data_IF_841272418671
#
_entry.id   IF_841272418671
#
_cell.length_a   1.000
_cell.length_b   1.000
_cell.length_c   1.000
_cell.angle_alpha   90.00
_cell.angle_beta   90.00
_cell.angle_gamma   90.00
#
_symmetry.space_group_name_H-M   'P 1'
#
loop_
_entity.id
_entity.type
_entity.pdbx_description
1 polymer ?
#
# COMPACT_ATOMS: atom_id res chain seq x y z
N UNK A 1 6.47 -22.32 19.33
CA UNK A 1 5.87 -22.80 18.56
C UNK A 1 4.63 -22.16 18.15
N UNK A 2 3.67 -22.32 18.68
CA UNK A 2 2.38 -21.72 18.84
C UNK A 2 1.72 -20.17 18.75
N UNK A 3 3.42 -19.28 18.89
CA UNK A 3 3.40 -17.92 18.29
C UNK A 3 2.51 -17.66 16.45
N UNK A 4 2.96 -18.44 16.03
CA UNK A 4 3.03 -17.92 14.41
C UNK A 4 2.50 -19.12 13.57
N UNK A 5 1.27 -19.88 14.40
CA UNK A 5 0.83 -20.69 13.81
C UNK A 5 -0.39 -20.89 13.94
N UNK A 6 -1.25 -20.10 12.76
CA UNK A 6 -2.97 -20.47 12.96
C UNK A 6 -3.45 -21.76 12.30
N UNK A 7 -3.92 -22.60 13.53
CA UNK A 7 -4.25 -23.74 13.51
C UNK A 7 -5.30 -23.66 12.71
N UNK A 8 -5.67 -24.84 11.44
CA UNK A 8 -6.84 -25.16 10.29
C UNK A 8 -6.93 -23.93 9.26
N UNK A 9 -6.16 -23.20 9.16
CA UNK A 9 -5.72 -21.80 8.07
C UNK A 9 -4.82 -22.62 7.23
N UNK A 10 -4.77 -22.56 5.95
CA UNK A 10 -3.80 -23.09 4.98
C UNK A 10 -3.53 -22.17 3.90
N UNK A 11 -2.86 -21.30 3.49
CA UNK A 11 -2.69 -20.55 2.48
C UNK A 11 -2.40 -21.63 1.13
N UNK A 12 -3.22 -22.11 -0.14
CA UNK A 12 -2.81 -22.95 -1.27
C UNK A 12 -2.07 -22.40 -2.19
N UNK A 13 -2.44 -21.34 -2.89
CA UNK A 13 -1.95 -20.24 -3.73
C UNK A 13 -1.86 -18.94 -3.58
N UNK A 14 -1.02 -18.47 -4.68
CA UNK A 14 -1.69 -16.64 -4.45
C UNK A 14 -0.94 -16.70 -6.09
N UNK A 15 -1.27 -16.09 -6.97
CA UNK A 15 -1.80 -15.58 -8.32
C UNK A 15 -1.57 -13.71 -8.24
N UNK A 16 -0.75 -13.33 -9.40
CA UNK A 16 -0.66 -11.71 -9.54
C UNK A 16 -0.79 -11.57 -10.84
N UNK A 17 -0.98 -10.52 -11.08
CA UNK A 17 -1.50 -9.69 -12.10
C UNK A 17 0.20 -9.22 -12.69
N UNK A 18 0.29 -8.80 -13.71
CA UNK A 18 1.53 -8.39 -14.23
C UNK A 18 2.09 -7.11 -13.73
N UNK A 19 2.92 -7.45 -12.58
CA UNK A 19 3.39 -6.27 -12.06
C UNK A 19 4.77 -5.09 -13.42
N UNK A 20 4.18 -3.92 -13.09
CA UNK A 20 4.86 -2.78 -14.38
C UNK A 20 5.13 -1.88 -13.69
N UNK A 21 6.23 -1.39 -13.76
CA UNK A 21 6.94 0.12 -13.39
C UNK A 21 7.11 0.91 -14.11
N UNK A 22 7.04 2.30 -13.86
CA UNK A 22 7.31 2.71 -15.43
C UNK A 22 7.31 4.34 -14.77
N UNK A 23 7.94 5.46 -15.70
CA UNK A 23 8.11 6.79 -15.37
C UNK A 23 7.45 7.78 -16.15
N UNK A 24 6.31 8.39 -15.50
CA UNK A 24 5.33 9.64 -15.89
C UNK A 24 6.37 10.91 -15.33
N UNK A 25 5.86 11.88 -16.30
CA UNK A 25 5.89 13.78 -15.75
C UNK A 25 5.04 13.87 -14.67
N UNK A 26 5.75 14.73 -13.69
CA UNK A 26 4.62 15.26 -12.77
C UNK A 26 4.52 16.92 -13.02
N UNK A 27 4.07 17.48 -12.53
CA UNK A 27 4.29 19.02 -12.32
C UNK A 27 3.47 19.38 -10.79
N UNK A 28 4.40 20.22 -10.41
CA UNK A 28 4.34 20.55 -9.36
C UNK A 28 4.65 22.46 -9.28
N UNK A 29 3.14 22.92 -9.30
CA UNK A 29 3.48 24.18 -8.63
C UNK A 29 4.35 24.74 -7.96
N UNK A 30 5.32 25.26 -8.36
CA UNK A 30 6.29 26.38 -7.18
C UNK A 30 6.33 27.76 -7.50
N UNK A 31 4.54 28.30 -7.35
CA UNK A 31 4.62 30.06 -8.25
C UNK A 31 5.14 30.94 -6.90
N UNK A 32 4.58 30.18 -5.38
CA UNK A 32 5.26 30.51 -4.74
C UNK A 32 6.62 31.48 -3.99
N UNK A 33 7.34 30.73 -5.16
CA UNK A 33 8.67 30.86 -5.12
C UNK A 33 9.23 32.49 -5.68
N UNK A 34 8.07 32.85 -6.88
CA UNK A 34 7.95 34.51 -7.29
C UNK A 34 7.60 35.46 -5.97
N UNK A 35 8.08 36.27 -5.91
CA UNK A 35 7.61 37.02 -5.27
C UNK A 35 6.42 37.81 -5.20
N UNK A 36 5.20 37.38 -4.41
CA UNK A 36 3.70 38.27 -5.09
C UNK A 36 3.54 39.44 -4.60
N UNK A 37 3.74 40.33 -6.13
CA UNK A 37 3.77 41.95 -6.04
C UNK A 37 2.57 42.65 -5.16
N UNK A 38 0.93 41.46 -5.61
CA UNK A 38 -0.38 42.13 -4.69
C UNK A 38 -1.06 40.60 -4.85
N UNK A 39 -1.67 40.81 -4.33
CA UNK A 39 -2.91 39.28 -3.64
C UNK A 39 -3.37 39.35 -5.17
N UNK A 40 -4.17 39.69 -6.16
CA UNK A 40 -4.83 40.25 -7.07
C UNK A 40 -4.45 39.32 -7.94
N UNK A 41 -2.93 39.60 -7.81
CA UNK A 41 -2.51 39.05 -9.11
C UNK A 41 -1.83 37.82 -9.18
N UNK A 42 -2.29 37.00 -8.02
CA UNK A 42 -2.02 35.42 -8.22
C UNK A 42 -2.24 34.54 -8.93
N UNK A 43 -2.84 34.35 -9.19
CA UNK A 43 -3.24 33.84 -10.95
C UNK A 43 -2.76 34.58 -12.00
N UNK A 44 -1.98 35.71 -12.41
CA UNK A 44 -1.74 36.08 -13.43
C UNK A 44 -0.39 34.94 -14.35
N UNK A 45 0.32 34.47 -13.41
CA UNK A 45 1.34 33.68 -13.38
C UNK A 45 1.31 32.07 -12.90
N UNK A 46 1.97 31.13 -13.59
CA UNK A 46 2.20 29.97 -12.84
C UNK A 46 3.66 29.26 -13.14
N UNK A 47 4.19 29.01 -12.39
CA UNK A 47 5.66 28.31 -12.44
C UNK A 47 5.51 26.78 -11.89
N UNK A 48 5.87 26.02 -13.01
CA UNK A 48 5.54 24.14 -13.13
C UNK A 48 7.29 23.94 -13.02
N UNK A 49 7.39 23.14 -11.72
CA UNK A 49 8.61 22.48 -11.84
C UNK A 49 7.89 21.10 -12.22
N UNK A 50 8.47 20.44 -13.52
CA UNK A 50 8.76 18.95 -14.43
C UNK A 50 9.45 17.95 -13.83
N UNK A 51 9.22 17.31 -13.06
CA UNK A 51 10.03 16.13 -12.77
C UNK A 51 9.72 14.73 -13.58
N UNK A 52 10.33 13.78 -13.57
CA UNK A 52 9.89 12.21 -13.74
C UNK A 52 9.85 11.57 -12.81
N UNK A 53 8.55 11.07 -12.67
CA UNK A 53 8.41 10.26 -11.19
C UNK A 53 8.00 9.29 -11.24
N UNK A 54 8.80 7.73 -10.81
CA UNK A 54 8.50 6.69 -10.68
C UNK A 54 7.02 6.35 -10.41
N UNK A 55 6.16 5.46 -10.71
CA UNK A 55 5.19 4.76 -11.05
C UNK A 55 4.87 3.70 -11.55
N UNK A 56 3.32 2.60 -11.41
CA UNK A 56 3.58 1.63 -11.72
C UNK A 56 1.56 1.65 -11.76
N UNK A 57 1.52 -0.04 -13.02
CA UNK A 57 -0.01 -0.37 -13.24
C UNK A 57 -0.52 -0.33 -11.65
N UNK A 58 -1.74 -0.69 -11.71
CA UNK A 58 -2.63 -0.97 -10.54
C UNK A 58 -2.27 -2.29 -11.16
N UNK A 59 -2.43 -3.15 -10.19
CA UNK A 59 -2.33 -5.07 -10.40
C UNK A 59 -3.27 -5.16 -8.69
N UNK A 60 -3.79 -6.13 -9.17
CA UNK A 60 -4.35 -7.39 -7.98
C UNK A 60 -3.45 -8.84 -7.60
N UNK A 61 -3.99 -9.44 -6.52
CA UNK A 61 -3.78 -10.66 -6.26
C UNK A 61 -5.01 -11.32 -6.13
N UNK A 62 -4.85 -12.84 -6.51
CA UNK A 62 -5.87 -13.94 -5.85
C UNK A 62 -5.22 -14.59 -5.18
N UNK A 63 -6.27 -14.99 -3.89
CA UNK A 63 -5.40 -15.69 -2.44
C UNK A 63 -6.36 -16.82 -2.59
N UNK A 64 -5.81 -17.88 -2.14
CA UNK A 64 -7.03 -19.02 -2.06
C UNK A 64 -6.52 -19.58 -1.04
N UNK A 65 -7.24 -19.59 0.32
CA UNK A 65 -6.76 -20.45 1.54
C UNK A 65 -7.94 -21.61 2.06
N UNK A 66 -7.77 -22.36 2.31
CA UNK A 66 -8.18 -24.06 3.08
C UNK A 66 -8.26 -23.78 4.29
N UNK A 67 -9.32 -23.27 5.31
CA UNK A 67 -9.89 -23.03 6.76
C UNK A 67 -10.40 -23.55 7.29
N UNK A 68 -10.37 -24.84 8.22
CA UNK A 68 -11.51 -25.07 9.81
C UNK A 68 -11.60 -23.77 10.13
N UNK A 69 -11.34 -22.64 10.56
CA UNK A 69 -11.81 -21.35 11.27
C UNK A 69 -12.89 -20.62 10.44
N UNK A 70 -13.54 -20.40 11.14
CA UNK A 70 -15.15 -19.18 10.42
C UNK A 70 -14.90 -18.08 11.74
N UNK A 71 -14.54 -17.09 11.21
CA UNK A 71 -14.79 -15.74 11.81
C UNK A 71 -13.72 -14.88 10.91
N UNK A 72 -13.09 -13.67 12.46
CA UNK A 72 -12.10 -12.37 11.21
C UNK A 72 -10.80 -12.98 11.37
N UNK A 73 -9.83 -12.48 10.36
CA UNK A 73 -8.96 -12.77 10.65
C UNK A 73 -7.72 -11.82 9.58
N UNK A 74 -6.79 -11.37 9.79
CA UNK A 74 -5.41 -10.42 9.32
C UNK A 74 -4.70 -11.21 8.39
N UNK A 75 -4.94 -10.29 7.03
CA UNK A 75 -3.95 -10.78 6.20
C UNK A 75 -2.81 -9.27 6.15
N UNK A 76 -1.24 -9.81 6.13
CA UNK A 76 -0.25 -8.91 6.07
C UNK A 76 0.61 -9.58 4.57
N UNK A 77 0.97 -8.48 4.25
CA UNK A 77 1.33 -8.04 2.97
C UNK A 77 3.01 -7.72 3.00
N UNK A 78 4.13 -8.67 2.57
CA UNK A 78 5.46 -7.96 2.44
C UNK A 78 5.84 -8.24 0.84
N UNK A 79 6.69 -7.47 0.42
CA UNK A 79 7.78 -7.13 -0.65
C UNK A 79 8.67 -6.93 -0.14
N UNK A 80 10.07 -8.28 -0.87
CA UNK A 80 11.23 -7.80 -0.16
C UNK A 80 12.01 -8.63 -1.51
N UNK A 81 13.37 -8.79 -1.69
CA UNK A 81 14.02 -9.00 -2.33
C UNK A 81 14.34 -10.66 -2.38
N UNK A 82 14.37 -11.41 -3.90
CA UNK A 82 14.24 -12.92 -4.12
C UNK A 82 15.60 -13.19 -3.36
N UNK A 83 15.70 -14.50 -2.64
CA UNK A 83 16.60 -15.05 -2.22
C UNK A 83 16.09 -16.64 -2.51
N UNK A 84 17.37 -17.45 -2.89
CA UNK A 84 17.55 -19.19 -3.26
C UNK A 84 17.43 -19.80 -1.79
N UNK A 85 18.06 -20.07 -0.88
CA UNK A 85 18.06 -20.79 0.44
C UNK A 85 17.07 -20.09 1.58
N UNK A 86 16.53 -20.76 1.95
CA UNK A 86 15.38 -20.48 2.95
C UNK A 86 16.26 -19.71 3.95
N UNK A 87 17.32 -20.01 4.61
CA UNK A 87 17.95 -19.89 5.40
C UNK A 87 18.55 -18.23 5.45
N UNK A 88 18.53 -18.11 4.05
CA UNK A 88 19.33 -16.80 3.46
C UNK A 88 18.19 -15.26 4.62
N UNK A 89 17.09 -16.47 4.37
CA UNK A 89 15.37 -14.86 5.21
C UNK A 89 16.04 -14.32 6.27
N UNK A 90 16.66 -15.01 7.00
CA UNK A 90 17.16 -14.56 8.02
C UNK A 90 18.33 -12.78 8.21
N UNK A 91 18.64 -12.71 6.94
CA UNK A 91 19.67 -12.11 6.66
C UNK A 91 18.75 -10.68 5.61
N UNK A 92 17.79 -11.77 4.82
CA UNK A 92 16.76 -10.73 3.71
C UNK A 92 15.97 -9.99 4.33
N UNK A 93 15.30 -10.58 5.78
CA UNK A 93 14.12 -10.45 6.62
C UNK A 93 14.02 -8.42 6.35
N UNK A 94 15.16 -8.33 6.54
CA UNK A 94 15.49 -6.50 6.80
C UNK A 94 14.89 -5.78 5.87
N UNK A 95 14.72 -6.28 4.55
CA UNK A 95 14.17 -5.52 3.33
C UNK A 95 13.06 -6.27 3.02
N UNK A 96 12.25 -7.06 3.57
CA UNK A 96 10.86 -6.64 3.66
C UNK A 96 10.44 -5.62 4.03
N UNK A 97 9.24 -4.64 3.26
CA UNK A 97 8.77 -3.84 3.68
C UNK A 97 7.03 -4.29 3.37
N UNK A 98 6.32 -4.05 5.05
CA UNK A 98 5.28 -4.27 5.01
C UNK A 98 4.32 -3.10 3.67
N UNK A 99 3.37 -3.81 2.69
CA UNK A 99 3.00 -3.20 1.57
C UNK A 99 1.02 -3.02 2.02
N UNK A 100 1.08 -4.09 2.32
CA UNK A 100 -1.05 -4.56 2.69
C UNK A 100 -1.20 -4.53 4.18
N UNK A 101 -1.96 -4.68 4.87
CA UNK A 101 -2.54 -5.26 5.95
C UNK A 101 -4.33 -4.92 6.14
N UNK A 102 -4.95 -6.27 6.19
CA UNK A 102 -6.07 -5.87 5.56
C UNK A 102 -7.34 -7.06 6.44
N UNK A 103 -8.40 -6.87 7.40
CA UNK A 103 -9.24 -7.48 7.41
C UNK A 103 -10.15 -8.41 6.89
N UNK A 104 -10.31 -9.99 7.35
CA UNK A 104 -11.12 -10.47 6.27
C UNK A 104 -12.19 -11.36 7.19
N UNK A 105 -12.90 -12.01 6.59
CA UNK A 105 -13.69 -12.87 7.15
C UNK A 105 -13.60 -14.26 6.30
N UNK A 106 -13.64 -15.04 7.31
CA UNK A 106 -13.45 -16.52 7.14
C UNK A 106 -14.57 -17.12 6.93
N UNK A 107 -15.01 -18.62 6.42
CA UNK A 107 -15.80 -19.80 6.54
C UNK A 107 -14.97 -20.99 6.31
N UNK A 108 -15.42 -21.96 7.26
CA UNK A 108 -14.59 -23.32 7.05
C UNK A 108 -15.08 -23.99 5.76
N UNK A 109 -13.77 -24.02 4.71
CA UNK A 109 -13.42 -24.57 3.73
C UNK A 109 -12.77 -23.87 2.97
N UNK A 110 -13.33 -23.76 1.29
CA UNK A 110 -12.36 -22.59 0.72
C UNK A 110 -13.09 -21.44 0.55
N UNK A 111 -11.84 -20.47 0.58
CA UNK A 111 -12.07 -18.80 0.96
C UNK A 111 -10.81 -18.40 -0.51
N UNK A 112 -11.55 -17.30 -1.19
CA UNK A 112 -10.37 -16.93 -2.26
C UNK A 112 -10.50 -15.17 -2.18
N UNK A 113 -9.42 -14.79 -1.83
CA UNK A 113 -9.92 -13.16 -1.60
C UNK A 113 -9.14 -12.40 -2.70
N UNK A 114 -9.39 -11.67 -3.20
CA UNK A 114 -8.67 -10.82 -4.05
C UNK A 114 -8.77 -8.99 -3.46
N UNK A 115 -7.65 -8.86 -3.84
CA UNK A 115 -6.93 -7.53 -3.18
C UNK A 115 -5.91 -6.89 -4.25
N UNK A 116 -6.88 -5.22 -4.59
CA UNK A 116 -6.47 -4.61 -5.68
C UNK A 116 -4.98 -3.79 -5.17
N UNK A 117 -3.77 -2.99 -5.45
CA UNK A 117 -3.20 -2.56 -5.25
C UNK A 117 -3.33 -1.06 -4.69
N UNK A 118 -4.54 -0.17 -5.44
CA UNK A 118 -5.07 0.74 -5.05
C UNK A 118 -5.82 0.93 -3.64
N UNK A 119 -6.43 -0.64 -3.12
CA UNK A 119 -7.02 -0.47 -1.88
C UNK A 119 -6.09 -0.24 -0.21
N UNK A 120 -4.55 -0.71 -0.98
CA UNK A 120 -3.35 -0.90 0.25
C UNK A 120 -4.11 -0.04 1.66
N UNK A 121 -4.04 -0.36 2.61
CA UNK A 121 -4.26 0.49 3.71
C UNK A 121 -3.28 1.72 4.03
N UNK A 122 -2.27 2.14 3.34
CA UNK A 122 -1.04 2.80 3.98
C UNK A 122 -0.23 3.54 2.51
N UNK A 123 -0.69 3.45 1.94
CA UNK A 123 -0.75 4.15 0.36
C UNK A 123 -1.65 5.28 0.16
N UNK A 124 -1.16 6.00 -0.29
CA UNK A 124 -2.06 7.61 -0.47
C UNK A 124 -1.86 7.95 -2.28
N UNK A 125 -2.37 8.57 -2.90
CA UNK A 125 -2.58 9.11 -4.17
C UNK A 125 -1.38 10.52 -3.82
N UNK A 126 -0.99 11.20 -5.53
CA UNK A 126 -0.16 11.52 -5.35
C UNK A 126 -1.64 13.19 -4.85
N UNK A 127 -0.73 14.71 -4.51
CA UNK A 127 -1.76 15.94 -3.69
C UNK A 127 -2.77 16.42 -4.82
N UNK A 128 -3.59 16.94 -4.67
CA UNK A 128 -3.82 17.79 -5.32
C UNK A 128 -3.11 19.28 -5.59
N UNK A 129 -2.58 19.88 -6.39
CA UNK A 129 -1.80 21.14 -6.52
C UNK A 129 -2.77 22.63 -5.47
N UNK A 130 -1.87 23.16 -4.67
CA UNK A 130 -2.36 24.30 -4.08
C UNK A 130 -3.10 25.02 -4.62
N UNK A 131 -2.96 25.72 -5.96
CA UNK A 131 -3.34 26.08 -6.81
C UNK A 131 -4.94 25.60 -6.70
N UNK A 132 -5.20 24.40 -7.85
CA UNK A 132 -6.28 23.49 -8.12
C UNK A 132 -7.25 23.44 -6.61
N UNK A 133 -6.59 23.34 -5.45
CA UNK A 133 -7.69 23.60 -4.45
C UNK A 133 -7.68 24.84 -3.98
N UNK A 134 -7.01 25.68 -3.95
CA UNK A 134 -7.55 27.63 -3.65
C UNK A 134 -8.51 28.17 -4.77
N UNK A 135 -8.63 27.90 -5.81
CA UNK A 135 -9.05 28.19 -6.83
C UNK A 135 -10.89 27.50 -7.02
N UNK A 136 -10.75 25.93 -6.66
CA UNK A 136 -11.85 25.50 -6.23
C UNK A 136 -12.71 26.18 -5.11
N UNK A 137 -11.96 26.21 -3.92
CA UNK A 137 -12.44 27.31 -2.67
C UNK A 137 -13.05 28.10 -2.97
N UNK A 138 -12.44 29.08 -3.87
CA UNK A 138 -13.09 30.65 -3.87
C UNK A 138 -13.98 30.53 -4.81
N UNK A 139 -14.26 29.35 -6.11
CA UNK A 139 -15.43 29.15 -6.93
C UNK A 139 -16.48 28.84 -5.52
N UNK A 140 -16.27 28.00 -4.74
CA UNK A 140 -17.11 27.75 -3.65
C UNK A 140 -17.55 28.84 -2.77
N UNK A 141 -16.49 29.61 -2.25
CA UNK A 141 -17.12 30.59 -1.65
C UNK A 141 -18.07 31.76 -2.68
N UNK A 142 -18.02 32.30 -3.61
CA UNK A 142 -18.63 32.62 -4.77
C UNK A 142 -19.96 32.21 -4.90
N UNK A 143 -20.12 30.68 -4.50
CA UNK A 143 -21.28 30.01 -5.37
C UNK A 143 -21.75 30.00 -6.82
N UNK A 144 -20.11 29.53 -6.99
CA UNK A 144 -20.11 29.25 -8.57
C UNK A 144 -20.06 27.83 -8.88
N UNK A 145 -19.32 26.97 -7.79
CA UNK A 145 -19.27 26.04 -7.99
C UNK A 145 -19.69 25.14 -6.49
N UNK A 146 -19.98 23.92 -6.87
CA UNK A 146 -20.02 23.21 -4.90
C UNK A 146 -18.43 22.75 -4.59
N UNK A 147 -18.06 22.77 -3.71
CA UNK A 147 -16.93 22.43 -3.42
C UNK A 147 -16.96 21.16 -2.36
N UNK A 148 -16.57 20.02 -3.39
CA UNK A 148 -16.81 18.76 -2.82
C UNK A 148 -15.46 18.25 -1.85
N UNK A 149 -15.39 17.88 -0.75
CA UNK A 149 -14.38 17.29 0.31
C UNK A 149 -14.31 16.48 0.20
N UNK A 150 -13.26 15.67 -1.06
CA UNK A 150 -12.78 14.61 -1.02
C UNK A 150 -11.78 14.70 -0.27
N UNK A 151 -11.78 13.15 0.62
CA UNK A 151 -11.26 12.78 1.76
C UNK A 151 -10.37 11.34 0.76
N UNK A 152 -10.64 11.28 -0.13
CA UNK A 152 -9.56 10.23 -0.85
C UNK A 152 -7.89 10.10 -0.39
N UNK A 153 -7.40 11.87 -0.34
CA UNK A 153 -5.82 12.25 -0.76
C UNK A 153 -5.65 12.40 1.25
N UNK A 154 -5.80 11.38 1.82
CA UNK A 154 -5.07 11.06 3.51
C UNK A 154 -3.99 12.10 3.20
N UNK A 155 -3.99 12.74 4.55
CA UNK A 155 -3.00 13.54 4.94
C UNK A 155 -1.45 13.27 5.25
N UNK A 156 -1.41 11.12 5.89
CA UNK A 156 -0.44 11.14 5.44
C UNK A 156 -0.90 9.37 4.63
N UNK A 157 0.20 9.13 4.18
CA UNK A 157 0.69 7.90 3.89
C UNK A 157 1.73 7.50 2.98
N UNK A 158 2.25 6.31 2.64
CA UNK A 158 2.68 6.10 1.83
C UNK A 158 2.56 6.43 0.12
N UNK A 159 3.35 7.03 -0.59
CA UNK A 159 2.94 7.37 -2.00
C UNK A 159 2.77 5.97 -2.76
N UNK A 160 1.37 5.74 -3.03
CA UNK A 160 1.19 4.81 -4.25
C UNK A 160 1.93 4.40 -4.96
N UNK A 161 1.66 5.55 -6.12
CA UNK A 161 3.14 4.87 -7.20
C UNK A 161 4.96 4.50 -6.85
N UNK A 162 4.98 4.40 -5.29
CA UNK A 162 6.39 3.71 -5.19
C UNK A 162 6.36 2.68 -4.57
N UNK A 163 4.97 2.45 -4.35
CA UNK A 163 4.57 0.68 -3.26
C UNK A 163 5.42 -0.46 -4.22
N UNK A 164 6.24 -0.17 -5.83
CA UNK A 164 7.20 -1.31 -5.88
C UNK A 164 7.88 -0.85 -6.35
N UNK A 165 9.09 -1.08 -6.18
CA UNK A 165 10.26 -0.33 -6.80
C UNK A 165 10.81 -0.68 -7.85
N UNK A 166 11.45 0.35 -8.57
CA UNK A 166 11.40 0.11 -10.05
C UNK A 166 12.35 -1.38 -10.69
N UNK A 167 11.40 -2.07 -11.93
CA UNK A 167 11.80 -3.42 -12.21
C UNK A 167 12.60 -3.09 -13.36
N UNK A 168 12.81 -4.38 -13.86
CA UNK A 168 14.19 -4.36 -14.71
C UNK A 168 13.14 -4.66 -16.00
N UNK A 169 13.80 -4.50 -17.52
CA UNK A 169 13.21 -4.83 -18.46
C UNK A 169 12.83 -6.06 -19.08
N UNK A 170 14.00 -6.89 -18.36
CA UNK A 170 13.42 -8.61 -18.70
C UNK A 170 13.17 -8.82 -16.99
N UNK A 171 12.73 -8.51 -16.10
CA UNK A 171 12.11 -8.43 -15.39
C UNK A 171 12.76 -8.65 -13.56
N UNK A 172 12.72 -8.12 -12.63
CA UNK A 172 13.13 -8.05 -11.38
C UNK A 172 13.00 -9.19 -10.57
N UNK A 173 13.60 -10.13 -10.20
CA UNK A 173 13.07 -11.12 -9.47
C UNK A 173 12.79 -10.62 -7.78
N UNK A 174 12.29 -10.77 -7.41
CA UNK A 174 11.21 -10.59 -5.97
C UNK A 174 10.82 -11.70 -5.39
N UNK A 175 9.63 -11.14 -4.11
CA UNK A 175 8.97 -12.16 -3.75
C UNK A 175 8.11 -11.36 -2.95
N UNK A 176 6.92 -11.70 -2.29
CA UNK A 176 5.56 -11.22 -2.15
C UNK A 176 5.93 -12.48 -1.15
N UNK A 177 5.46 -12.10 0.68
CA UNK A 177 5.84 -12.74 1.52
C UNK A 177 3.80 -12.25 2.16
N UNK A 178 3.22 -13.46 2.36
CA UNK A 178 1.65 -13.25 3.12
C UNK A 178 1.93 -14.13 4.38
N UNK A 179 1.28 -13.68 5.65
CA UNK A 179 0.95 -14.05 6.62
C UNK A 179 -0.21 -14.02 7.20
N UNK A 180 -1.41 -14.81 7.43
CA UNK A 180 -2.52 -14.89 8.13
C UNK A 180 -2.25 -15.45 9.33
N UNK A 181 -3.24 -14.33 10.52
CA UNK A 181 -3.29 -13.77 11.68
C UNK A 181 -4.29 -13.93 12.08
N UNK A 182 -5.03 -14.80 13.88
CA UNK A 182 -6.57 -14.36 13.73
C UNK A 182 -6.66 -13.08 14.02
N UNK A 183 -7.34 -12.88 14.01
CA UNK A 183 -7.97 -11.33 14.31
C UNK A 183 -8.43 -11.12 16.05
N UNK A 184 -7.76 -10.89 16.81
CA UNK A 184 -7.91 -10.21 18.27
C UNK A 184 -8.82 -8.84 18.13
N UNK A 185 -10.25 -8.99 18.81
CA UNK A 185 -11.09 -7.93 18.88
C UNK A 185 -9.79 -6.74 20.02
N UNK A 186 -9.50 -5.97 18.97
CA UNK A 186 -8.63 -5.16 19.60
C UNK A 186 -9.67 -3.60 20.01
N UNK A 187 -9.59 -2.84 21.50
CA UNK A 187 -10.67 -1.59 22.03
C UNK A 187 -10.18 -0.23 21.19
N UNK A 188 -8.81 -0.61 20.14
CA UNK A 188 -8.48 0.59 19.37
C UNK A 188 -8.96 0.88 17.98
N UNK A 189 -9.16 0.08 17.46
CA UNK A 189 -9.79 -0.45 16.20
C UNK A 189 -11.58 -0.15 16.17
N UNK A 190 -11.92 -0.95 17.19
CA UNK A 190 -12.96 -0.43 17.51
C UNK A 190 -13.23 0.95 17.91
N UNK A 191 -12.76 1.44 18.61
CA UNK A 191 -12.68 3.12 19.05
C UNK A 191 -12.02 3.87 17.75
N UNK A 192 -12.30 3.57 16.54
CA UNK A 192 -12.36 4.37 15.50
C UNK A 192 -12.85 6.12 15.77
N UNK A 193 -13.79 6.53 16.21
CA UNK A 193 -14.50 7.42 16.65
C UNK A 193 -13.55 9.17 16.60
N UNK A 194 -11.95 8.59 17.38
CA UNK A 194 -11.03 9.69 17.29
C UNK A 194 -9.92 9.23 16.64
N UNK A 195 -9.96 8.20 15.33
CA UNK A 195 -8.69 8.00 14.45
C UNK A 195 -9.81 8.27 13.42
N UNK A 196 -9.31 9.74 12.45
CA UNK A 196 -9.34 9.52 11.02
C UNK A 196 -8.26 9.45 10.15
N UNK A 197 -8.41 8.17 9.56
CA UNK A 197 -7.03 8.38 8.81
C UNK A 197 -6.53 8.71 7.78
N UNK A 198 -7.95 10.31 7.68
CA UNK A 198 -7.60 10.93 6.06
C UNK A 198 -6.55 11.88 6.29
N UNK A 199 -6.71 12.36 8.00
CA UNK A 199 -5.89 13.28 8.64
C UNK A 199 -4.49 12.86 9.69
N UNK A 200 -4.78 11.69 10.20
CA UNK A 200 -3.44 11.35 11.02
C UNK A 200 -3.17 9.94 10.46
N UNK A 201 -1.67 9.70 10.52
CA UNK A 201 -1.10 8.73 10.01
C UNK A 201 -1.64 7.02 11.16
N UNK A 202 -2.03 7.61 12.40
CA UNK A 202 -2.36 6.30 13.52
C UNK A 202 -1.22 5.56 14.06
N UNK A 203 -0.09 5.73 13.94
CA UNK A 203 1.18 5.34 14.02
C UNK A 203 1.34 5.08 15.36
N UNK A 204 1.50 6.26 15.74
CA UNK A 204 2.05 6.75 16.93
C UNK A 204 0.88 6.06 18.34
N UNK A 205 -0.21 6.30 17.97
CA UNK A 205 -1.42 5.40 18.59
C UNK A 205 -1.64 4.25 18.64
N UNK A 206 -0.98 3.49 17.73
CA UNK A 206 -1.35 2.30 17.16
C UNK A 206 -3.09 1.89 16.32
N UNK A 207 -3.36 2.86 16.34
CA UNK A 207 -4.95 2.96 15.98
C UNK A 207 -5.22 2.82 14.69
N UNK A 208 -4.09 2.85 13.55
CA UNK A 208 -3.69 2.16 12.33
C UNK A 208 -3.66 0.44 12.18
N UNK A 209 -3.53 -0.20 13.47
CA UNK A 209 -3.33 -1.41 13.12
C UNK A 209 -4.46 -2.21 13.78
N UNK A 210 -4.79 -3.25 13.08
CA UNK A 210 -5.74 -4.20 13.61
C UNK A 210 -5.77 -4.95 14.70
N UNK A 211 -4.04 -5.10 15.51
CA UNK A 211 -3.91 -5.90 15.86
C UNK A 211 -2.82 -5.38 17.16
N UNK A 212 -2.21 -6.03 18.24
CA UNK A 212 -1.23 -5.76 19.02
C UNK A 212 -0.10 -6.42 18.83
N UNK A 213 0.39 -7.38 17.46
CA UNK A 213 1.79 -7.34 17.35
C UNK A 213 2.30 -6.52 16.51
N UNK A 214 3.67 -6.86 16.67
CA UNK A 214 4.77 -5.93 16.30
C UNK A 214 5.38 -4.87 15.36
N UNK A 215 5.54 -4.35 15.02
CA UNK A 215 5.27 -3.32 13.72
C UNK A 215 6.57 -4.35 12.86
N UNK A 216 6.49 -5.02 11.52
CA UNK A 216 7.26 -5.79 11.37
C UNK A 216 7.51 -7.24 11.27
N UNK A 217 6.11 -7.49 12.40
CA UNK A 217 5.78 -9.28 12.33
C UNK A 217 5.62 -10.04 10.95
N UNK A 218 6.07 -11.04 11.03
CA UNK A 218 7.06 -11.74 11.80
C UNK A 218 8.83 -11.89 11.94
N UNK A 219 8.76 -10.19 11.08
CA UNK A 219 10.07 -9.96 10.67
C UNK A 219 11.01 -9.19 11.77
N UNK A 220 9.82 -8.85 13.10
CA UNK A 220 10.58 -7.92 14.01
C UNK A 220 11.84 -8.90 14.84
N UNK A 221 11.96 -10.09 14.40
CA UNK A 221 12.57 -10.79 15.51
C UNK A 221 13.93 -11.71 14.62
N UNK A 222 14.47 -12.29 15.82
CA UNK A 222 15.24 -13.58 15.16
C UNK A 222 14.70 -15.18 14.51
N UNK A 223 14.80 -15.23 13.34
CA UNK A 223 13.90 -16.14 13.04
C UNK A 223 14.77 -17.91 13.44
N UNK A 224 13.85 -18.62 14.32
CA UNK A 224 14.28 -20.01 14.18
C UNK A 224 12.96 -20.72 13.42
N UNK A 225 14.18 -21.10 12.48
CA UNK A 225 13.92 -22.30 11.63
C UNK A 225 13.14 -23.04 11.54
N UNK A 226 12.99 -24.05 13.24
CA UNK A 226 12.58 -25.14 13.77
C UNK A 226 11.72 -25.24 13.50
N UNK A 227 10.79 -24.31 13.59
CA UNK A 227 9.38 -23.73 13.90
C UNK A 227 8.62 -22.42 13.14
N UNK A 228 9.80 -21.76 12.19
CA UNK A 228 9.20 -21.03 11.22
C UNK A 228 8.52 -21.82 9.90
N UNK A 229 7.85 -20.70 9.01
CA UNK A 229 7.07 -21.54 8.07
C UNK A 229 5.81 -22.45 8.29
N UNK A 230 5.30 -21.67 8.92
CA UNK A 230 3.64 -22.20 9.29
C UNK A 230 2.82 -22.05 8.06
N UNK A 231 1.80 -23.00 7.49
CA UNK A 231 0.58 -23.27 6.98
C UNK A 231 -0.22 -21.70 6.35
N UNK A 232 -0.06 -21.18 7.14
CA UNK A 232 -0.61 -19.79 7.25
C UNK A 232 0.31 -18.54 6.74
N UNK A 233 1.50 -19.15 6.39
CA UNK A 233 2.84 -18.44 5.47
C UNK A 233 2.72 -18.80 3.81
N UNK A 234 3.04 -17.99 3.34
CA UNK A 234 3.33 -18.31 1.92
C UNK A 234 4.34 -17.41 1.26
N UNK A 235 5.26 -17.82 0.42
CA UNK A 235 6.13 -16.96 -0.34
C UNK A 235 5.70 -17.26 -1.90
N UNK A 236 5.46 -15.88 -2.48
CA UNK A 236 5.47 -15.84 -3.98
C UNK A 236 6.51 -15.37 -4.48
N UNK A 237 7.25 -15.68 -5.27
CA UNK A 237 8.16 -15.14 -6.68
C UNK A 237 7.15 -14.75 -7.68
N UNK A 238 7.64 -13.39 -7.91
CA UNK A 238 7.30 -12.73 -9.32
C UNK A 238 8.50 -11.58 -9.52
N UNK A 239 8.34 -11.53 -10.81
CA UNK A 239 8.63 -10.27 -11.67
C UNK A 239 8.48 -9.08 -11.75
N UNK A 240 9.21 -7.91 -11.43
CA UNK A 240 8.31 -6.83 -11.53
C UNK A 240 9.61 -5.89 -12.95
N UNK A 241 8.28 -5.70 -13.63
CA UNK A 241 8.93 -5.31 -15.11
C UNK A 241 8.92 -3.46 -14.85
N UNK A 242 9.70 -3.27 -16.17
CA UNK A 242 9.82 -1.70 -15.87
C UNK A 242 9.89 -1.13 -17.87
N UNK A 243 9.10 0.09 -17.93
CA UNK A 243 9.44 0.28 -19.15
C UNK A 243 10.03 2.42 -19.10
N UNK A 244 10.55 2.80 -19.38
CA UNK A 244 11.17 4.02 -19.17
C UNK A 244 9.59 4.81 -20.06
N UNK A 245 9.06 4.72 -20.87
CA UNK A 245 8.40 5.01 -21.65
C UNK A 245 6.57 4.22 -20.95
N UNK A 246 5.72 4.76 -20.41
CA UNK A 246 4.57 4.50 -20.48
C UNK A 246 3.72 4.59 -21.77
N UNK A 247 3.73 4.01 -23.18
CA UNK A 247 2.87 4.68 -24.87
C UNK A 247 1.54 4.23 -23.77
N UNK A 248 1.11 5.66 -23.70
CA UNK A 248 -0.31 5.40 -23.68
C UNK A 248 -0.70 4.56 -25.20
N UNK A 249 -1.53 3.33 -24.80
CA UNK A 249 -2.41 2.99 -25.89
C UNK A 249 -2.74 4.18 -26.25
N UNK A 250 -2.92 4.59 -27.48
CA UNK A 250 -4.25 5.01 -28.43
C UNK A 250 -5.25 4.36 -28.31
N UNK A 251 -6.22 4.24 -27.86
CA UNK A 251 -7.50 4.27 -28.43
C UNK A 251 -7.73 5.01 -29.39
N UNK A 252 -7.61 4.13 -30.47
CA UNK A 252 -8.70 4.71 -31.85
C UNK A 252 -9.98 4.65 -31.23
#
# INVERSE_FOLDING_TARGET
MDELNFNGVIIKDVAFDKLMTYFDFFDADVSNVLPMQSTDKYFDYSVFARQRRLNHKPFSYTMNVMSEYSGKAIVRMFVGPKFDRFFDLQFYKKYFVEVDQYLVDFTAGKNTFVRNSRDFYWSVKDRTMYTDLYKKIMLGINGQEKFALDMSEAHCGFPDRLILPKGWTNGMPMQFYFIITPYTAQSTYEKADFYDKTVSCGVGSGMRYYDTLPMGYPFDRVINFNYFYTKNMYFKDVFIYHTDEMKMNQTF
#
